data_IF_731937155643
#
_entry.id   IF_731937155643
#
_cell.length_a   1.000
_cell.length_b   1.000
_cell.length_c   1.000
_cell.angle_alpha   90.00
_cell.angle_beta   90.00
_cell.angle_gamma   90.00
#
_symmetry.space_group_name_H-M   'P 1'
#
loop_
_entity.id
_entity.type
_entity.pdbx_description
1 polymer ?
#
# COMPACT_ATOMS: atom_id res chain seq x y z
N UNK A 1 -9.49 1.82 9.13
CA UNK A 1 -9.74 0.25 9.74
C UNK A 1 -10.97 0.85 10.36
N UNK A 2 -11.17 1.43 11.29
CA UNK A 2 -12.27 1.87 12.71
C UNK A 2 -13.46 2.34 11.40
N UNK A 3 -13.08 3.37 10.53
CA UNK A 3 -13.98 3.99 9.90
C UNK A 3 -14.51 2.87 8.95
N UNK A 4 -14.31 2.42 8.06
CA UNK A 4 -14.29 1.71 7.16
C UNK A 4 -15.39 0.08 7.78
N UNK A 5 -14.55 -0.34 8.99
CA UNK A 5 -15.24 -1.54 9.68
C UNK A 5 -16.63 -0.95 9.91
N UNK A 6 -16.74 0.10 10.65
CA UNK A 6 -18.23 0.51 10.92
C UNK A 6 -19.17 0.93 9.73
N UNK A 7 -18.83 1.17 8.61
CA UNK A 7 -19.24 1.56 7.33
C UNK A 7 -20.21 0.29 6.76
N UNK A 8 -18.84 -0.82 7.07
CA UNK A 8 -19.21 -2.64 6.35
C UNK A 8 -20.36 -2.38 7.45
N UNK A 9 -20.38 -2.61 8.93
CA UNK A 9 -21.43 -3.01 10.06
C UNK A 9 -22.44 -2.53 9.60
N UNK A 10 -22.39 -1.01 9.18
CA UNK A 10 -24.05 -0.58 9.20
C UNK A 10 -24.25 -0.77 7.42
N UNK A 11 -23.69 -0.78 6.54
CA UNK A 11 -23.96 -2.36 5.26
C UNK A 11 -24.60 -3.51 5.70
N UNK A 12 -24.07 -4.21 7.01
CA UNK A 12 -24.45 -5.30 7.20
C UNK A 12 -25.47 -5.20 8.25
N UNK A 13 -25.98 -4.88 8.59
CA UNK A 13 -26.72 -4.36 10.32
C UNK A 13 -27.81 -5.38 9.93
N UNK A 14 -28.09 -5.77 10.90
CA UNK A 14 -29.06 -6.68 11.31
C UNK A 14 -30.51 -6.49 11.09
N UNK A 15 -31.15 -7.59 10.66
CA UNK A 15 -32.75 -7.12 11.18
C UNK A 15 -33.16 -7.86 12.67
N UNK A 16 -34.32 -8.12 12.59
CA UNK A 16 -34.48 -9.24 13.57
C UNK A 16 -34.48 -10.16 13.80
N UNK A 17 -34.45 -10.72 13.18
CA UNK A 17 -33.62 -12.52 12.59
C UNK A 17 -32.45 -12.47 13.16
N UNK A 18 -31.27 -11.53 12.92
CA UNK A 18 -29.99 -11.99 12.83
C UNK A 18 -29.56 -12.59 11.89
N UNK A 19 -29.60 -12.44 10.57
CA UNK A 19 -29.18 -13.57 9.72
C UNK A 19 -27.51 -14.16 9.38
N UNK A 20 -27.44 -15.25 9.95
CA UNK A 20 -26.26 -15.61 10.02
C UNK A 20 -25.01 -15.72 8.71
N UNK A 21 -26.02 -15.62 7.56
CA UNK A 21 -25.55 -15.48 6.20
C UNK A 21 -25.01 -14.00 6.08
N UNK A 22 -26.01 -13.17 6.54
CA UNK A 22 -25.60 -11.47 6.80
C UNK A 22 -24.12 -11.21 7.37
N UNK A 23 -24.50 -11.87 8.54
CA UNK A 23 -23.03 -12.20 10.03
C UNK A 23 -22.11 -13.09 9.38
N UNK A 24 -21.77 -13.73 8.42
CA UNK A 24 -20.82 -14.54 7.69
C UNK A 24 -20.27 -13.74 6.84
N UNK A 25 -21.06 -13.15 6.14
CA UNK A 25 -20.82 -12.43 4.89
C UNK A 25 -19.98 -10.59 5.43
N UNK A 26 -20.78 -10.74 6.66
CA UNK A 26 -19.64 -8.99 7.43
C UNK A 26 -17.56 -9.88 7.97
N UNK A 27 -18.26 -11.03 8.14
CA UNK A 27 -16.98 -11.08 9.00
C UNK A 27 -15.95 -11.53 7.81
N UNK A 28 -16.60 -12.61 6.88
CA UNK A 28 -15.28 -13.19 5.68
C UNK A 28 -15.26 -11.25 5.02
N UNK A 29 -15.52 -11.04 4.73
CA UNK A 29 -15.22 -9.46 4.12
C UNK A 29 -14.18 -8.81 5.14
N UNK A 30 -14.13 -8.66 6.39
CA UNK A 30 -13.57 -7.77 7.28
C UNK A 30 -12.43 -8.67 7.48
N UNK A 31 -12.31 -9.80 7.98
CA UNK A 31 -11.20 -10.77 7.79
C UNK A 31 -10.29 -10.58 6.78
N UNK A 32 -10.59 -10.62 5.70
CA UNK A 32 -10.09 -10.50 4.65
C UNK A 32 -9.27 -9.45 3.99
N UNK A 33 -9.88 -8.33 4.63
CA UNK A 33 -9.41 -6.74 4.82
C UNK A 33 -8.47 -6.67 5.52
N UNK A 34 -8.53 -7.43 6.70
CA UNK A 34 -7.72 -6.99 7.86
C UNK A 34 -5.89 -7.66 7.45
N UNK A 35 -6.37 -9.21 6.93
CA UNK A 35 -5.42 -9.67 6.26
C UNK A 35 -4.94 -9.09 5.06
N UNK A 36 -5.08 -8.25 4.25
CA UNK A 36 -4.61 -7.80 3.34
C UNK A 36 -3.61 -6.13 4.30
N UNK A 37 -3.76 -5.84 5.18
CA UNK A 37 -3.24 -4.88 5.88
C UNK A 37 -2.37 -5.57 6.87
N UNK A 38 -2.53 -6.77 7.19
CA UNK A 38 -1.63 -7.03 8.08
C UNK A 38 0.00 -7.83 6.92
N UNK A 39 -0.29 -8.24 5.95
CA UNK A 39 0.60 -8.81 5.03
C UNK A 39 1.21 -7.43 4.23
N UNK A 40 0.76 -5.99 4.01
CA UNK A 40 1.24 -5.17 3.96
C UNK A 40 2.28 -3.89 5.02
N UNK A 41 1.89 -4.37 6.33
CA UNK A 41 2.44 -3.96 7.43
C UNK A 41 3.71 -4.98 7.67
N UNK A 42 3.53 -6.17 7.69
CA UNK A 42 4.70 -7.33 7.58
C UNK A 42 5.45 -7.40 6.61
N UNK A 43 5.26 -6.85 5.51
CA UNK A 43 6.13 -6.26 4.35
C UNK A 43 6.95 -5.40 4.76
N UNK A 44 6.59 -4.18 5.45
CA UNK A 44 7.53 -2.84 5.75
C UNK A 44 9.11 -3.63 6.74
N UNK A 45 8.90 -4.39 7.27
CA UNK A 45 9.55 -5.28 8.14
C UNK A 45 10.24 -6.99 8.21
N UNK A 46 9.88 -7.23 6.87
CA UNK A 46 9.93 -8.38 6.95
C UNK A 46 11.50 -7.74 5.25
N UNK A 47 10.69 -6.93 4.38
CA UNK A 47 11.82 -6.60 3.62
C UNK A 47 12.72 -5.47 3.68
N UNK A 48 12.84 -5.33 5.07
CA UNK A 48 14.02 -4.39 5.78
C UNK A 48 15.25 -4.69 4.93
N UNK A 49 16.17 -3.56 4.93
CA UNK A 49 17.46 -3.87 4.63
C UNK A 49 18.46 -3.39 5.73
N UNK A 50 17.50 -3.11 7.15
CA UNK A 50 18.58 -3.05 8.36
C UNK A 50 18.90 -4.21 8.98
N UNK A 51 20.03 -3.91 9.79
CA UNK A 51 20.81 -5.32 10.11
C UNK A 51 21.71 -5.11 11.64
N UNK A 52 21.02 -3.89 11.67
CA UNK A 52 21.90 -2.90 13.04
C UNK A 52 21.45 -3.70 14.47
N UNK A 53 20.31 -4.43 14.51
CA UNK A 53 19.54 -4.67 16.19
C UNK A 53 19.04 -6.19 15.92
N UNK A 54 19.47 -6.70 17.05
CA UNK A 54 18.40 -8.22 16.82
C UNK A 54 16.56 -8.19 16.38
N UNK A 55 16.41 -7.00 16.94
CA UNK A 55 14.63 -6.61 16.44
C UNK A 55 14.84 -6.68 15.01
N UNK A 56 15.50 -5.85 14.02
CA UNK A 56 15.57 -6.00 12.89
C UNK A 56 16.12 -7.02 12.03
N UNK A 57 16.69 -7.86 12.42
CA UNK A 57 17.15 -8.89 11.98
C UNK A 57 16.05 -10.19 11.84
N UNK A 58 15.33 -10.16 12.91
CA UNK A 58 14.30 -11.21 13.88
C UNK A 58 13.38 -11.06 13.03
N UNK A 59 13.10 -9.77 12.49
CA UNK A 59 11.58 -9.24 11.80
C UNK A 59 12.04 -9.87 10.03
N UNK A 60 13.05 -9.49 9.71
CA UNK A 60 13.46 -9.76 8.52
C UNK A 60 13.51 -11.51 7.97
N UNK A 61 13.77 -12.21 9.06
CA UNK A 61 14.24 -13.57 8.71
C UNK A 61 12.76 -14.42 9.60
N UNK A 62 11.77 -14.03 10.12
CA UNK A 62 10.86 -14.40 10.14
C UNK A 62 9.80 -15.01 9.57
N UNK A 63 9.18 -16.02 10.14
CA UNK A 63 8.21 -16.63 8.72
C UNK A 63 7.15 -15.60 8.70
N UNK A 64 6.58 -15.26 7.13
CA UNK A 64 5.58 -14.79 7.12
C UNK A 64 4.39 -15.57 6.28
N UNK A 65 3.11 -14.79 6.26
CA UNK A 65 2.01 -15.52 5.54
C UNK A 65 2.08 -16.01 4.23
N UNK A 66 1.54 -16.91 3.24
CA UNK A 66 1.64 -17.74 2.45
C UNK A 66 1.65 -16.76 1.41
N UNK A 67 0.48 -16.11 1.82
CA UNK A 67 -0.19 -14.83 1.28
C UNK A 67 0.28 -13.85 0.31
N UNK A 68 1.54 -12.95 1.54
CA UNK A 68 2.41 -12.72 1.58
C UNK A 68 4.24 -13.19 0.80
N UNK A 69 4.32 -13.83 0.85
CA UNK A 69 5.23 -14.56 0.85
C UNK A 69 5.11 -14.85 -1.37
N UNK A 70 4.09 -15.69 -1.42
CA UNK A 70 3.56 -15.96 -2.87
C UNK A 70 3.33 -14.36 -3.57
N UNK A 71 3.25 -13.26 -2.68
CA UNK A 71 2.72 -11.85 -3.13
C UNK A 71 4.66 -11.09 -3.81
N UNK A 72 5.32 -11.46 -2.74
CA UNK A 72 6.47 -10.70 -2.77
C UNK A 72 7.39 -11.95 -4.06
N UNK A 73 7.31 -13.44 -4.29
CA UNK A 73 8.07 -13.70 -5.43
C UNK A 73 7.38 -13.43 -6.61
N UNK A 74 6.20 -13.18 -6.61
CA UNK A 74 5.76 -12.90 -7.85
C UNK A 74 6.20 -11.60 -8.61
N UNK A 75 6.40 -10.33 -7.40
CA UNK A 75 6.80 -9.22 -7.69
C UNK A 75 8.35 -9.41 -8.16
N UNK A 76 8.99 -10.28 -7.47
CA UNK A 76 10.74 -10.54 -7.48
C UNK A 76 10.82 -11.35 -8.62
N UNK A 77 9.97 -12.32 -9.33
CA UNK A 77 10.35 -12.59 -10.69
C UNK A 77 10.13 -11.60 -11.88
N UNK A 78 9.07 -11.34 -12.02
CA UNK A 78 8.61 -10.39 -13.26
C UNK A 78 8.17 -8.66 -12.89
N UNK A 79 8.09 -8.31 -11.61
CA UNK A 79 7.44 -7.16 -11.21
C UNK A 79 5.93 -6.94 -11.20
N UNK A 80 5.28 -8.21 -10.67
CA UNK A 80 3.94 -8.67 -11.45
C UNK A 80 3.06 -8.39 -10.13
N UNK A 81 2.23 -7.73 -9.77
CA UNK A 81 1.47 -7.32 -8.67
C UNK A 81 -0.22 -7.19 -9.06
N UNK A 82 -0.75 -8.09 -8.24
CA UNK A 82 -1.91 -8.20 -8.41
C UNK A 82 -2.90 -7.70 -7.35
N UNK A 83 -4.07 -7.25 -7.72
CA UNK A 83 -5.38 -6.30 -6.80
C UNK A 83 -6.19 -7.72 -6.38
N UNK A 84 -5.88 -8.34 -5.28
CA UNK A 84 -6.89 -9.32 -4.66
C UNK A 84 -8.06 -9.07 -4.85
N UNK A 85 -8.66 -7.95 -4.97
CA UNK A 85 -10.41 -7.39 -5.08
C UNK A 85 -10.12 -5.79 -5.15
N UNK A 86 -11.86 -5.11 -5.22
CA UNK A 86 -11.67 -3.59 -5.34
C UNK A 86 -11.57 -2.89 -4.57
N UNK A 87 -11.70 -3.65 -3.25
CA UNK A 87 -11.94 -3.10 -1.85
C UNK A 87 -10.69 -3.03 -1.27
N UNK A 88 -9.56 -3.75 -1.80
CA UNK A 88 -8.10 -3.52 -1.49
C UNK A 88 -7.30 -2.20 -1.10
N UNK A 89 -7.17 -1.70 0.40
CA UNK A 89 -7.09 -0.57 1.01
C UNK A 89 -5.54 0.15 0.63
N UNK A 90 -4.33 -1.13 0.10
CA UNK A 90 -3.39 -0.81 -0.57
C UNK A 90 -3.48 -0.88 -1.82
N UNK A 91 -3.59 0.12 -2.94
CA UNK A 91 -3.22 0.05 -4.35
C UNK A 91 -1.84 -0.74 -4.49
N UNK A 92 -2.19 -0.63 -5.65
CA UNK A 92 -0.82 -1.78 -6.34
C UNK A 92 0.15 -0.90 -6.15
N UNK A 93 0.30 0.62 -6.48
CA UNK A 93 1.19 1.45 -6.33
C UNK A 93 1.99 1.30 -5.31
N UNK A 94 1.08 1.13 -3.86
CA UNK A 94 1.77 1.40 -2.37
C UNK A 94 2.69 0.00 -2.41
N UNK A 95 1.86 -1.00 -2.95
CA UNK A 95 2.68 -2.35 -2.65
C UNK A 95 4.27 -2.32 -3.49
N UNK A 96 4.58 -1.71 -5.29
CA UNK A 96 5.15 -1.27 -6.04
C UNK A 96 6.09 -0.67 -4.95
N UNK A 97 5.68 0.19 -4.35
CA UNK A 97 6.69 1.47 -3.87
C UNK A 97 7.34 1.05 -2.65
N UNK A 98 6.62 0.29 -1.41
CA UNK A 98 7.10 -0.63 -0.48
C UNK A 98 8.32 -1.29 -0.55
N UNK A 99 7.99 -2.95 -2.15
CA UNK A 99 8.84 -3.61 -2.51
C UNK A 99 10.27 -2.83 -2.73
N UNK A 100 9.85 -2.19 -4.06
CA UNK A 100 11.44 -1.04 -4.57
C UNK A 100 11.65 -0.38 -3.61
N UNK A 101 11.29 0.64 -3.00
CA UNK A 101 12.03 1.18 -1.91
C UNK A 101 12.81 0.61 -0.51
N UNK A 102 12.32 -1.10 -0.81
CA UNK A 102 13.15 -2.18 0.17
C UNK A 102 13.94 -2.84 -0.38
N UNK A 103 14.54 -2.66 -1.88
CA UNK A 103 15.05 -3.42 -2.10
C UNK A 103 14.92 -4.52 -2.82
N UNK A 104 13.56 -5.01 -3.10
CA UNK A 104 12.67 -6.06 -3.42
C UNK A 104 13.03 -5.74 -5.15
N UNK A 105 13.71 -6.06 -6.27
CA UNK A 105 13.87 -5.73 -7.94
C UNK A 105 13.70 -6.52 -8.52
N UNK A 106 12.74 -6.49 -9.12
CA UNK A 106 12.57 -7.92 -9.75
C UNK A 106 13.41 -8.41 -10.94
N UNK A 107 13.63 -9.44 -11.29
CA UNK A 107 14.97 -10.59 -12.04
C UNK A 107 14.44 -9.97 -13.49
N UNK A 108 12.94 -9.86 -13.76
CA UNK A 108 12.56 -10.08 -14.79
C UNK A 108 11.32 -8.89 -15.44
N UNK A 109 11.00 -8.34 -16.50
CA UNK A 109 9.89 -7.56 -16.56
C UNK A 109 8.75 -8.77 -17.41
N UNK A 110 7.92 -7.68 -17.61
CA UNK A 110 6.80 -8.64 -18.24
C UNK A 110 7.13 -8.12 -20.12
N UNK A 111 7.21 -9.65 -20.73
CA UNK A 111 7.38 -9.59 -22.19
C UNK A 111 6.23 -8.56 -23.10
N UNK A 112 5.07 -8.03 -22.48
CA UNK A 112 4.37 -7.20 -22.90
C UNK A 112 5.02 -5.89 -23.15
N UNK A 113 6.15 -5.31 -21.69
CA UNK A 113 6.49 -4.33 -22.46
C UNK A 113 7.81 -4.17 -23.28
N UNK A 114 8.26 -5.46 -23.76
CA UNK A 114 8.98 -5.34 -24.86
C UNK A 114 8.39 -4.45 -26.18
N UNK A 115 7.50 -4.62 -26.14
CA UNK A 115 6.02 -3.53 -27.68
C UNK A 115 6.38 -2.00 -27.20
N UNK A 116 6.80 -1.36 -25.69
CA UNK A 116 6.93 0.09 -25.66
C UNK A 116 8.14 0.55 -26.14
N UNK A 117 7.92 2.32 -26.82
CA UNK A 117 8.65 2.90 -26.62
C UNK A 117 9.43 3.27 -25.35
N UNK A 118 10.46 2.57 -25.46
CA UNK A 118 11.43 3.24 -23.75
C UNK A 118 11.61 5.05 -24.18
N UNK A 119 12.05 5.09 -25.22
CA UNK A 119 12.28 6.73 -25.11
C UNK A 119 11.58 7.37 -24.38
N UNK A 120 10.28 6.91 -25.86
CA UNK A 120 8.58 7.61 -25.16
C UNK A 120 8.25 7.70 -23.52
N UNK A 121 8.51 6.26 -22.97
CA UNK A 121 8.32 6.09 -21.64
C UNK A 121 9.55 7.35 -20.50
N UNK A 122 10.69 6.62 -21.26
CA UNK A 122 11.54 7.94 -20.80
C UNK A 122 11.05 9.31 -20.43
N UNK A 123 11.36 9.78 -21.53
CA UNK A 123 10.52 11.15 -21.94
C UNK A 123 9.58 11.29 -20.89
N UNK A 124 8.21 10.52 -20.46
CA UNK A 124 7.05 10.65 -20.07
C UNK A 124 7.51 10.65 -18.13
N UNK A 125 8.69 9.61 -18.11
CA UNK A 125 9.09 9.84 -16.81
C UNK A 125 9.60 11.27 -16.13
N UNK A 126 10.48 11.91 -17.34
CA UNK A 126 11.43 13.55 -17.08
C UNK A 126 10.16 14.56 -17.23
N UNK A 127 9.08 14.18 -17.52
CA UNK A 127 8.03 14.99 -18.01
C UNK A 127 6.97 14.93 -16.12
N UNK A 128 6.43 13.93 -16.02
CA UNK A 128 6.36 13.96 -15.24
C UNK A 128 7.44 14.39 -13.17
N UNK A 129 8.34 14.11 -13.45
CA UNK A 129 9.46 14.68 -12.76
C UNK A 129 8.96 16.12 -12.45
N UNK A 130 9.28 16.69 -13.66
CA UNK A 130 9.53 17.73 -13.93
C UNK A 130 8.35 18.51 -13.10
N UNK A 131 6.78 18.32 -13.80
CA UNK A 131 5.33 18.35 -13.07
C UNK A 131 5.68 18.39 -11.87
N UNK A 132 5.78 17.51 -11.23
CA UNK A 132 5.69 17.35 -9.45
C UNK A 132 6.98 17.97 -8.77
N UNK A 133 8.01 18.43 -9.06
CA UNK A 133 8.77 19.28 -9.14
C UNK A 133 8.35 20.48 -8.90
N UNK A 134 8.02 20.94 -9.76
CA UNK A 134 7.47 22.26 -10.28
C UNK A 134 6.27 22.64 -9.35
N UNK A 135 5.15 21.77 -9.19
CA UNK A 135 4.32 21.54 -7.86
C UNK A 135 4.66 21.93 -6.97
N UNK A 136 5.54 20.51 -6.08
CA UNK A 136 6.26 20.91 -5.02
C UNK A 136 6.93 21.90 -4.51
N UNK A 137 7.73 22.98 -5.15
CA UNK A 137 8.35 24.18 -5.27
C UNK A 137 7.25 25.16 -5.25
N UNK A 138 5.64 25.16 -5.86
CA UNK A 138 5.17 25.86 -5.77
C UNK A 138 4.08 26.21 -4.48
N UNK A 139 4.49 25.01 -3.15
CA UNK A 139 3.88 24.65 -2.55
C UNK A 139 3.99 26.10 -0.96
N UNK A 140 2.85 26.64 -0.28
CA UNK A 140 3.56 27.43 0.86
C UNK A 140 4.30 26.20 1.61
N UNK A 141 5.40 26.51 2.37
CA UNK A 141 5.92 25.78 3.71
C UNK A 141 4.48 25.67 4.70
N UNK A 142 5.04 24.25 5.21
CA UNK A 142 3.67 23.82 5.86
C UNK A 142 3.19 24.83 7.53
N UNK A 143 4.00 25.50 7.88
CA UNK A 143 3.43 26.40 8.93
C UNK A 143 3.05 27.44 8.02
N UNK A 144 3.44 27.94 7.03
CA UNK A 144 2.96 29.30 6.56
C UNK A 144 1.22 28.80 5.82
N UNK A 145 1.19 27.98 5.49
CA UNK A 145 0.06 27.12 5.50
C UNK A 145 -1.18 27.23 6.24
N UNK A 146 -0.37 26.26 7.41
CA UNK A 146 -1.65 26.29 8.54
C UNK A 146 -1.89 27.75 9.38
N UNK A 147 -1.16 28.53 9.01
CA UNK A 147 -1.16 30.10 9.52
C UNK A 147 -2.31 30.87 8.88
N UNK A 148 -2.22 30.40 7.30
CA UNK A 148 -2.86 31.06 6.60
C UNK A 148 -4.27 30.40 6.59
N UNK A 149 -4.71 28.94 6.97
CA UNK A 149 -5.81 28.68 6.54
C UNK A 149 -6.54 28.15 8.21
N UNK A 150 -5.79 29.34 9.51
CA UNK A 150 -6.37 29.47 10.61
C UNK A 150 -6.50 28.01 11.11
N UNK A 151 -5.54 27.29 10.78
CA UNK A 151 -5.49 25.96 11.66
C UNK A 151 -4.72 25.92 12.51
N UNK A 152 -3.73 26.82 12.78
CA UNK A 152 -3.08 27.02 14.26
C UNK A 152 -3.83 27.59 15.37
N UNK A 153 -4.15 27.24 16.18
CA UNK A 153 -4.84 28.08 17.57
C UNK A 153 -3.30 28.69 17.87
N UNK A 154 -3.23 29.29 18.21
CA UNK A 154 -2.48 30.33 19.42
C UNK A 154 -2.30 29.85 20.14
N UNK A 155 -1.89 29.03 21.18
CA UNK A 155 -1.94 28.49 22.71
C UNK A 155 -1.51 29.75 22.86
N UNK A 156 -2.65 30.16 23.57
CA UNK A 156 -1.95 31.31 24.55
C UNK A 156 -1.57 30.75 26.18
#
# INVERSE_FOLDING_TARGET
LVQTGIIRMLQHWPDTGFSQTNTDGYNRRLDREIELIRDFVILHYHATQRDDTPFWRHVRDMPIPDTLAERVEMFRDRGLLFQVGADEYFSQGSWMAVMMGQGVVPKAHNPLYDYQNLDQVAANFEQIKRAWTATADGLPAHEDYLKQNRMWAEVA
#
